data_IF_403945104674
#
_entry.id   IF_403945104674
#
_cell.length_a   1.000
_cell.length_b   1.000
_cell.length_c   1.000
_cell.angle_alpha   90.00
_cell.angle_beta   90.00
_cell.angle_gamma   90.00
#
_symmetry.space_group_name_H-M   'P 1'
#
loop_
_entity.id
_entity.type
_entity.pdbx_description
1 polymer ?
#
# COMPACT_ATOMS: atom_id res chain seq x y z
N UNK A 1 53.81 -9.12 25.95
CA UNK A 1 53.37 -8.17 26.97
C UNK A 1 53.54 -6.88 25.80
N UNK A 2 52.70 -6.26 25.19
CA UNK A 2 51.34 -5.82 25.44
C UNK A 2 52.01 -4.39 25.91
N UNK A 3 51.17 -3.18 25.90
CA UNK A 3 50.46 -2.79 24.47
C UNK A 3 50.46 -1.32 24.55
N UNK A 4 50.15 -0.42 23.93
CA UNK A 4 48.64 -0.37 22.90
C UNK A 4 48.34 1.54 22.40
N UNK A 5 47.89 1.21 21.27
CA UNK A 5 48.00 2.43 20.12
C UNK A 5 46.28 2.83 20.49
N UNK A 6 46.45 3.82 21.60
CA UNK A 6 44.93 4.85 21.54
C UNK A 6 44.85 5.78 20.50
N UNK A 7 44.70 5.24 19.24
CA UNK A 7 43.89 6.38 18.43
C UNK A 7 42.44 6.24 18.68
N UNK A 8 42.41 7.17 19.34
CA UNK A 8 40.16 7.64 19.27
C UNK A 8 39.90 7.65 18.25
N UNK A 9 39.33 7.19 17.24
CA UNK A 9 38.31 7.49 16.45
C UNK A 9 36.64 8.35 17.19
N UNK A 10 36.97 9.35 17.04
CA UNK A 10 36.00 10.49 16.85
C UNK A 10 34.70 10.14 15.81
N UNK A 11 33.99 9.35 16.16
CA UNK A 11 32.88 9.11 15.31
C UNK A 11 31.66 10.22 15.56
N UNK A 12 31.57 11.48 14.48
CA UNK A 12 30.77 12.40 15.17
C UNK A 12 29.15 11.81 15.15
N UNK A 13 28.96 12.44 16.36
CA UNK A 13 27.67 12.16 16.90
C UNK A 13 26.80 12.49 16.32
N UNK A 14 25.60 11.98 15.52
CA UNK A 14 24.47 12.31 14.55
C UNK A 14 23.74 13.26 15.51
N UNK A 15 24.03 14.30 14.35
CA UNK A 15 23.51 15.55 14.83
C UNK A 15 21.83 15.61 15.82
N UNK A 16 21.55 15.66 17.21
CA UNK A 16 20.72 15.90 17.36
C UNK A 16 19.32 16.72 17.09
N UNK A 17 19.65 17.90 16.70
CA UNK A 17 18.78 18.88 15.40
C UNK A 17 18.46 18.44 14.46
N UNK A 18 18.50 17.55 13.82
CA UNK A 18 17.59 16.71 12.72
C UNK A 18 16.76 15.95 13.47
N UNK A 19 16.68 15.43 14.74
CA UNK A 19 15.66 15.05 15.61
C UNK A 19 14.51 15.63 15.79
N UNK A 20 15.37 17.09 16.49
CA UNK A 20 14.21 17.52 16.65
C UNK A 20 13.30 18.59 15.67
N UNK A 21 14.46 18.92 14.53
CA UNK A 21 13.19 19.66 13.42
C UNK A 21 12.07 18.35 13.19
N UNK A 22 12.07 16.88 13.00
CA UNK A 22 11.19 16.19 12.34
C UNK A 22 10.19 16.09 13.62
N UNK A 23 10.53 16.24 14.77
CA UNK A 23 9.42 16.86 16.09
C UNK A 23 8.70 18.31 15.86
N UNK A 24 9.35 19.27 15.09
CA UNK A 24 9.17 20.84 14.95
C UNK A 24 7.41 21.04 14.18
N UNK A 25 8.06 19.87 12.94
CA UNK A 25 6.66 20.29 11.72
C UNK A 25 5.64 19.75 12.78
N UNK A 26 4.10 20.61 13.13
CA UNK A 26 3.16 19.61 13.05
C UNK A 26 2.72 19.14 12.20
N UNK A 27 1.87 17.94 12.19
CA UNK A 27 1.11 17.21 11.14
C UNK A 27 0.90 17.79 9.95
N UNK A 28 1.47 17.79 8.99
CA UNK A 28 1.57 17.86 7.44
C UNK A 28 -0.28 18.42 7.33
N UNK A 29 -0.87 19.72 6.88
CA UNK A 29 -1.68 20.01 6.47
C UNK A 29 -2.53 19.02 5.70
N UNK A 30 -3.65 19.59 6.37
CA UNK A 30 -5.05 18.20 5.73
C UNK A 30 -4.68 18.08 4.53
N UNK A 31 -4.56 18.91 3.74
CA UNK A 31 -4.70 18.89 2.30
C UNK A 31 -3.20 18.34 1.69
N UNK A 32 -2.40 18.32 2.20
CA UNK A 32 -1.07 17.78 2.44
C UNK A 32 -1.05 16.63 1.97
N UNK A 33 -1.59 15.95 3.37
CA UNK A 33 -2.20 14.56 3.49
C UNK A 33 -2.97 14.17 2.96
N UNK A 34 -4.16 14.50 2.45
CA UNK A 34 -4.95 13.93 1.38
C UNK A 34 -3.81 13.75 -0.18
N UNK A 35 -3.25 14.56 -0.74
CA UNK A 35 -2.87 14.88 -1.73
C UNK A 35 -1.55 13.86 -1.82
N UNK A 36 -1.10 13.40 -0.52
CA UNK A 36 0.06 12.06 -0.62
C UNK A 36 -0.87 10.76 -0.39
N UNK A 37 -1.87 11.00 0.23
CA UNK A 37 -2.70 9.45 0.26
C UNK A 37 -3.49 9.16 -0.87
N UNK A 38 -4.31 10.25 -1.97
CA UNK A 38 -4.70 10.08 -2.90
C UNK A 38 -3.58 9.97 -4.20
N UNK A 39 -2.05 10.28 -4.17
CA UNK A 39 -1.29 9.60 -4.79
C UNK A 39 -0.85 8.20 -4.57
N UNK A 40 -1.10 7.77 -3.63
CA UNK A 40 -0.62 6.38 -2.81
C UNK A 40 -2.10 5.27 -3.59
N UNK A 41 -2.97 5.89 -3.37
CA UNK A 41 -4.80 5.33 -3.50
C UNK A 41 -4.39 5.44 -5.38
N UNK A 42 -4.10 6.45 -5.71
CA UNK A 42 -4.12 6.62 -7.44
C UNK A 42 -2.91 5.36 -8.37
N UNK A 43 -1.80 5.43 -7.22
CA UNK A 43 -1.33 4.02 -7.90
C UNK A 43 -1.50 3.06 -7.62
N UNK A 44 -1.94 2.77 -6.65
CA UNK A 44 -2.48 1.82 -6.29
C UNK A 44 -4.10 1.33 -7.13
N UNK A 45 -4.61 2.29 -7.61
CA UNK A 45 -5.69 2.25 -8.28
C UNK A 45 -5.01 1.70 -9.47
N UNK A 46 -4.49 2.38 -10.39
CA UNK A 46 -4.04 2.23 -11.68
C UNK A 46 -3.19 0.92 -11.50
N UNK A 47 -2.21 0.15 -10.82
CA UNK A 47 -2.20 -1.17 -10.97
C UNK A 47 -3.00 -1.95 -10.66
N UNK A 48 -4.47 -1.55 -10.17
CA UNK A 48 -5.77 -2.34 -9.90
C UNK A 48 -5.84 -2.49 -11.47
N UNK A 49 -6.47 -1.98 -11.90
CA UNK A 49 -7.22 -1.77 -13.44
C UNK A 49 -6.41 -2.71 -13.87
N UNK A 50 -7.60 -3.56 -14.73
CA UNK A 50 -7.26 -4.45 -15.58
C UNK A 50 -6.94 -3.72 -17.09
N UNK A 51 -5.96 -3.98 -17.60
CA UNK A 51 -5.49 -3.53 -19.17
C UNK A 51 -4.19 -3.62 -19.55
N UNK A 52 -3.24 -4.22 -18.57
CA UNK A 52 -2.14 -4.08 -19.38
C UNK A 52 -1.51 -5.76 -20.02
N UNK A 53 -0.91 -5.53 -21.34
CA UNK A 53 -0.29 -6.60 -21.71
C UNK A 53 0.60 -7.28 -21.32
N UNK A 54 1.14 -8.69 -20.98
CA UNK A 54 2.99 -8.46 -21.13
C UNK A 54 3.92 -7.98 -21.61
N UNK A 55 4.59 -7.29 -20.80
CA UNK A 55 5.40 -6.90 -21.51
C UNK A 55 6.96 -7.74 -21.31
N UNK A 56 7.46 -8.17 -22.13
CA UNK A 56 8.76 -8.60 -22.00
C UNK A 56 9.91 -8.28 -21.25
N UNK A 57 9.75 -6.46 -21.25
CA UNK A 57 10.91 -5.81 -20.82
C UNK A 57 10.20 -4.72 -19.43
N UNK A 58 11.92 -4.71 -18.71
CA UNK A 58 11.68 -4.34 -17.68
C UNK A 58 11.15 -2.84 -16.99
N UNK A 59 10.95 -2.79 -18.26
CA UNK A 59 10.52 -0.83 -18.50
C UNK A 59 9.44 -0.67 -18.56
N UNK A 60 8.78 -0.68 -17.33
CA UNK A 60 6.76 -0.49 -17.01
C UNK A 60 6.94 1.02 -18.43
N UNK A 61 6.84 1.19 -19.51
CA UNK A 61 6.20 2.21 -20.07
C UNK A 61 4.97 2.26 -20.36
N UNK A 62 4.20 2.68 -19.66
CA UNK A 62 2.39 2.84 -19.79
C UNK A 62 1.76 2.87 -18.61
N UNK A 63 0.90 3.85 -18.77
CA UNK A 63 -0.62 4.30 -17.54
C UNK A 63 -1.38 2.84 -17.48
N UNK A 64 -1.29 1.83 -18.10
CA UNK A 64 -2.09 0.58 -18.13
C UNK A 64 -1.80 -0.11 -16.80
N UNK A 65 -3.09 -0.83 -16.62
CA UNK A 65 -3.30 -1.34 -15.52
C UNK A 65 -3.01 -3.36 -15.51
N UNK A 66 -2.11 -2.94 -14.24
CA UNK A 66 -1.76 -4.44 -14.23
C UNK A 66 -2.29 -5.49 -13.41
N UNK A 67 -3.67 -5.38 -13.27
CA UNK A 67 -4.32 -6.70 -12.89
C UNK A 67 -4.10 -6.85 -11.68
N UNK A 68 -3.00 -6.00 -10.80
CA UNK A 68 -3.00 -6.48 -9.50
C UNK A 68 -3.91 -6.64 -8.58
N UNK A 69 -4.18 -7.91 -7.43
CA UNK A 69 -5.44 -7.86 -6.53
C UNK A 69 -4.91 -7.08 -5.27
N UNK A 70 -5.95 -6.69 -4.56
CA UNK A 70 -6.03 -5.62 -3.20
C UNK A 70 -6.54 -6.81 -2.42
N UNK A 71 -5.81 -7.26 -1.23
CA UNK A 71 -6.45 -7.52 -0.74
C UNK A 71 -6.90 -7.09 1.16
N UNK A 72 -8.20 -6.84 1.14
CA UNK A 72 -8.89 -6.32 2.06
C UNK A 72 -9.47 -7.23 2.99
N UNK A 73 -9.44 -6.49 4.46
CA UNK A 73 -10.59 -7.59 5.85
C UNK A 73 -11.18 -7.97 5.33
N UNK A 74 -12.71 -6.99 4.63
CA UNK A 74 -13.96 -7.26 5.33
C UNK A 74 -15.21 -6.82 3.96
N UNK A 75 -16.56 -6.52 3.32
CA UNK A 75 -16.79 -6.07 2.30
C UNK A 75 -17.35 -4.95 2.47
N UNK A 76 -16.85 -3.53 3.58
CA UNK A 76 -17.08 -2.73 3.85
C UNK A 76 -15.82 -1.77 3.17
N UNK A 77 -15.11 -2.46 3.26
CA UNK A 77 -13.52 -2.28 2.61
C UNK A 77 -13.81 -2.01 0.90
N UNK A 78 -14.19 -3.28 0.67
CA UNK A 78 -14.73 -3.45 -0.73
C UNK A 78 -15.37 -2.30 -1.42
N UNK A 79 -16.74 -1.90 -0.95
CA UNK A 79 -17.44 -0.71 -0.76
C UNK A 79 -16.77 0.31 -0.78
N UNK A 80 -15.57 0.75 0.05
CA UNK A 80 -14.80 1.80 0.02
C UNK A 80 -14.33 2.39 -0.78
N UNK A 81 -13.44 0.93 -1.72
CA UNK A 81 -12.58 0.98 -2.74
C UNK A 81 -13.31 1.06 -4.14
N UNK A 82 -14.20 0.76 -4.32
CA UNK A 82 -15.51 1.25 -5.31
C UNK A 82 -15.56 2.23 -5.67
N UNK A 83 -16.00 2.74 -4.30
CA UNK A 83 -16.43 4.61 -4.53
C UNK A 83 -15.21 5.30 -4.53
N UNK A 84 -14.10 4.45 -4.77
CA UNK A 84 -12.84 5.45 -5.01
C UNK A 84 -12.07 5.15 -6.77
N UNK A 85 -12.93 4.73 -6.55
CA UNK A 85 -12.86 3.97 -8.51
C UNK A 85 -11.92 2.90 -8.94
N UNK A 86 -11.62 2.03 -7.79
CA UNK A 86 -11.03 0.77 -8.06
C UNK A 86 -12.09 -0.46 -8.23
N UNK A 87 -11.88 -0.78 -10.01
CA UNK A 87 -12.10 -1.69 -10.53
C UNK A 87 -11.66 -2.89 -11.01
N UNK A 88 -10.69 -3.32 -10.80
CA UNK A 88 -9.76 -4.01 -10.73
C UNK A 88 -10.01 -5.14 -9.32
N UNK A 89 -9.42 -6.74 -9.69
CA UNK A 89 -9.67 -7.60 -8.35
C UNK A 89 -9.12 -7.04 -6.86
N UNK A 90 -10.72 -7.24 -6.04
CA UNK A 90 -10.87 -7.12 -4.79
C UNK A 90 -10.94 -8.32 -3.86
N UNK A 91 -9.91 -9.24 -3.29
CA UNK A 91 -10.02 -10.07 -2.50
C UNK A 91 -10.03 -9.53 -1.12
N UNK A 92 -10.76 -10.77 -0.17
CA UNK A 92 -11.08 -10.60 1.06
C UNK A 92 -10.28 -11.66 1.69
N UNK A 93 -10.07 -11.09 3.47
CA UNK A 93 -9.83 -12.04 4.29
C UNK A 93 -10.73 -12.53 5.16
N UNK A 94 -12.32 -12.30 5.55
CA UNK A 94 -13.29 -12.37 6.07
C UNK A 94 -13.97 -13.14 5.51
N UNK A 95 -14.01 -14.51 4.64
CA UNK A 95 -15.00 -15.24 3.70
C UNK A 95 -14.75 -16.48 4.17
N UNK A 96 -14.82 -17.07 5.75
CA UNK A 96 -15.02 -17.98 6.22
C UNK A 96 -14.00 -19.04 5.99
N UNK A 97 -12.48 -18.95 5.99
CA UNK A 97 -11.26 -19.28 5.41
C UNK A 97 -10.48 -19.26 6.51
N UNK A 98 -10.04 -20.12 6.97
CA UNK A 98 -8.51 -19.96 7.93
C UNK A 98 -7.39 -19.81 6.94
N UNK A 99 -6.23 -19.23 7.95
CA UNK A 99 -5.16 -18.34 7.35
C UNK A 99 -4.48 -19.51 5.96
N UNK A 100 -4.08 -20.18 6.64
CA UNK A 100 -3.51 -21.36 5.53
C UNK A 100 -4.01 -21.58 4.08
N UNK A 101 -5.63 -21.92 4.43
CA UNK A 101 -6.50 -21.68 3.10
C UNK A 101 -6.30 -20.80 2.43
N UNK A 102 -6.44 -19.47 2.66
CA UNK A 102 -6.18 -18.19 1.83
C UNK A 102 -4.89 -18.06 0.99
N UNK A 103 -3.51 -18.12 2.28
CA UNK A 103 -2.30 -17.91 1.54
C UNK A 103 -2.19 -18.52 0.38
N UNK A 104 -2.49 -20.15 0.70
CA UNK A 104 -2.74 -20.97 -0.59
C UNK A 104 -3.28 -20.77 -1.91
N UNK A 105 -4.60 -20.22 -1.50
CA UNK A 105 -5.18 -19.81 -2.87
C UNK A 105 -4.77 -18.53 -3.46
N UNK A 106 -4.45 -17.71 -2.38
CA UNK A 106 -3.75 -16.23 -2.72
C UNK A 106 -2.27 -16.38 -3.96
N UNK A 107 -1.19 -17.91 -3.24
CA UNK A 107 -0.33 -18.00 -3.94
C UNK A 107 -0.62 -19.25 -5.57
N UNK A 108 -1.87 -19.65 -5.24
CA UNK A 108 -2.17 -20.89 -6.70
C UNK A 108 -2.86 -19.47 -7.38
N UNK A 109 -3.33 -18.56 -7.52
CA UNK A 109 -3.92 -17.41 -8.49
C UNK A 109 -2.97 -16.57 -8.91
N UNK A 110 -2.36 -15.78 -8.37
CA UNK A 110 -1.36 -14.99 -8.21
C UNK A 110 0.16 -14.63 -8.75
N UNK A 111 0.60 -16.12 -8.42
CA UNK A 111 1.76 -16.12 -8.25
C UNK A 111 3.15 -15.44 -7.27
N UNK A 112 4.49 -15.65 -8.01
CA UNK A 112 5.36 -15.10 -6.45
C UNK A 112 5.38 -13.41 -7.02
N UNK A 113 5.28 -12.99 -8.10
CA UNK A 113 5.31 -11.53 -8.95
C UNK A 113 4.30 -11.32 -9.68
N UNK A 114 3.65 -10.05 -10.09
CA UNK A 114 2.48 -9.20 -11.36
C UNK A 114 3.13 -9.77 -12.25
N UNK A 115 2.68 -10.41 -13.31
CA UNK A 115 3.75 -10.85 -14.83
C UNK A 115 3.12 -9.87 -14.97
N UNK A 116 2.79 -8.89 -15.60
CA UNK A 116 2.63 -7.92 -15.79
C UNK A 116 3.33 -6.58 -16.04
N UNK A 117 3.42 -6.04 -14.59
CA UNK A 117 4.62 -5.15 -14.01
C UNK A 117 6.02 -5.41 -13.68
N UNK A 118 5.68 -6.51 -13.17
CA UNK A 118 7.35 -7.50 -12.52
C UNK A 118 7.20 -6.94 -11.23
N UNK A 119 6.44 -6.77 -10.58
CA UNK A 119 6.39 -5.64 -9.13
C UNK A 119 5.63 -6.96 -7.97
N UNK A 120 5.04 -6.35 -7.15
CA UNK A 120 4.44 -6.75 -6.48
C UNK A 120 3.25 -7.79 -6.38
N UNK A 121 3.27 -8.73 -6.33
CA UNK A 121 1.62 -9.87 -6.67
C UNK A 121 0.12 -9.48 -6.86
N UNK A 122 0.35 -8.74 -5.17
CA UNK A 122 -0.68 -8.35 -4.24
C UNK A 122 -0.11 -7.04 -3.46
N UNK A 123 -1.16 -6.30 -3.29
CA UNK A 123 -1.21 -4.99 -2.36
C UNK A 123 -2.00 -5.39 -1.11
N UNK A 124 -1.42 -5.12 -0.12
CA UNK A 124 -2.00 -5.81 0.95
C UNK A 124 -2.69 -4.40 1.85
N UNK A 125 -4.33 -4.04 2.23
CA UNK A 125 -4.57 -2.94 2.49
C UNK A 125 -5.44 -3.31 3.77
N UNK A 126 -4.95 -3.93 4.93
CA UNK A 126 -5.83 -3.98 6.07
C UNK A 126 -6.06 -2.85 6.74
N UNK A 127 -6.88 -3.15 7.93
CA UNK A 127 -6.95 -1.58 9.13
C UNK A 127 -5.80 -1.27 9.41
N UNK A 128 -5.58 -0.18 9.69
CA UNK A 128 -4.03 0.80 10.50
C UNK A 128 -4.58 0.78 11.83
N UNK A 129 -5.73 -0.42 12.07
CA UNK A 129 -5.82 -0.77 13.80
C UNK A 129 -4.73 -1.57 14.25
N UNK A 130 -4.83 -2.28 15.63
CA UNK A 130 -4.26 -3.03 15.80
C UNK A 130 -3.76 -4.48 15.07
N UNK A 131 -5.67 -4.80 14.87
CA UNK A 131 -5.74 -6.13 14.71
C UNK A 131 -5.38 -6.46 12.77
N UNK A 132 -6.15 -5.03 12.28
CA UNK A 132 -5.64 -5.18 10.89
C UNK A 132 -3.65 -4.93 10.71
N UNK A 133 -3.12 -4.65 11.63
CA UNK A 133 -1.21 -4.52 12.23
C UNK A 133 -1.25 -5.92 12.21
N UNK A 134 -2.07 -6.50 13.11
CA UNK A 134 -1.19 -8.80 13.22
C UNK A 134 -1.60 -9.15 11.83
N UNK A 135 -2.63 -9.05 11.37
CA UNK A 135 -3.08 -9.55 9.71
C UNK A 135 -2.43 -9.65 8.94
N UNK A 136 -2.03 -8.19 8.80
CA UNK A 136 -0.96 -7.38 7.80
C UNK A 136 0.26 -8.73 8.03
N UNK A 137 0.92 -8.49 9.20
CA UNK A 137 1.94 -9.32 9.11
C UNK A 137 1.94 -10.54 8.91
N UNK A 138 1.11 -11.34 9.15
CA UNK A 138 1.04 -12.88 9.34
C UNK A 138 1.00 -12.66 7.85
N UNK A 139 -0.01 -12.33 7.26
CA UNK A 139 0.02 -12.52 5.96
C UNK A 139 1.22 -12.25 4.92
N UNK A 140 1.58 -10.95 5.06
CA UNK A 140 3.11 -10.94 4.66
C UNK A 140 4.06 -12.06 4.76
N UNK A 141 4.59 -12.28 6.55
CA UNK A 141 5.12 -13.45 6.84
C UNK A 141 4.76 -14.25 6.01
N UNK A 142 3.81 -15.26 5.78
CA UNK A 142 3.29 -16.17 4.79
C UNK A 142 3.43 -16.07 3.39
N UNK A 143 3.05 -15.31 2.92
CA UNK A 143 3.16 -15.20 1.51
C UNK A 143 4.78 -15.53 0.78
N UNK A 144 5.44 -14.12 1.90
CA UNK A 144 7.09 -13.89 1.49
C UNK A 144 7.80 -15.22 1.39
N UNK A 145 7.20 -16.31 2.86
CA UNK A 145 8.00 -17.92 2.65
C UNK A 145 7.38 -18.33 1.50
N UNK A 146 6.78 -18.18 0.78
CA UNK A 146 6.49 -18.63 -0.73
C UNK A 146 7.07 -17.44 -1.44
N UNK A 147 8.10 -17.00 -1.64
CA UNK A 147 8.27 -16.25 -2.20
C UNK A 147 7.28 -14.59 -3.07
N UNK A 148 6.48 -15.05 -2.57
CA UNK A 148 5.19 -14.01 -3.09
C UNK A 148 5.95 -12.36 -2.48
N UNK A 149 5.73 -11.50 -3.99
CA UNK A 149 5.88 -10.69 -3.34
C UNK A 149 4.95 -9.99 -2.92
N UNK A 150 4.93 -9.17 -1.58
CA UNK A 150 3.46 -8.12 -1.72
C UNK A 150 3.43 -6.98 -1.09
N UNK A 151 3.05 -5.55 -1.64
CA UNK A 151 3.13 -4.45 -1.51
C UNK A 151 2.09 -3.92 0.06
N UNK A 152 3.13 -3.53 0.68
CA UNK A 152 2.97 -2.89 2.09
C UNK A 152 2.84 -1.53 2.16
N UNK A 153 3.57 -0.55 0.87
CA UNK A 153 3.71 1.13 0.93
C UNK A 153 2.60 1.49 0.89
N UNK A 154 1.36 1.12 0.10
CA UNK A 154 0.25 1.61 -0.24
C UNK A 154 -0.45 1.99 1.44
N UNK A 155 -0.52 1.00 2.16
CA UNK A 155 -1.10 1.33 3.43
C UNK A 155 -0.19 2.04 4.20
N UNK A 156 1.10 1.90 4.42
CA UNK A 156 2.24 2.68 4.83
C UNK A 156 2.16 4.53 5.25
N UNK A 157 1.50 4.53 4.02
CA UNK A 157 1.37 6.10 3.18
C UNK A 157 -0.17 6.46 3.12
N UNK A 158 -1.36 5.60 3.21
CA UNK A 158 -2.13 6.30 3.48
C UNK A 158 -2.54 5.94 5.34
N UNK A 159 -1.86 4.89 6.09
CA UNK A 159 -2.10 4.91 7.24
C UNK A 159 -1.09 6.08 8.04
N UNK A 160 -0.26 6.67 7.48
CA UNK A 160 0.47 7.87 8.09
C UNK A 160 -0.26 9.22 8.11
N UNK A 161 -0.89 9.32 6.31
CA UNK A 161 -1.65 10.84 6.43
C UNK A 161 -3.30 10.49 6.92
N UNK A 162 -3.91 9.57 6.93
CA UNK A 162 -5.18 9.61 7.25
C UNK A 162 -5.74 9.00 8.47
N UNK A 163 -4.56 8.72 9.87
CA UNK A 163 -4.72 8.45 10.43
C UNK A 163 -5.36 9.67 11.44
N UNK A 164 -5.37 10.75 11.67
CA UNK A 164 -6.66 11.67 12.34
C UNK A 164 -8.38 11.43 11.54
N UNK A 165 -8.30 11.21 10.48
CA UNK A 165 -9.41 11.09 9.92
C UNK A 165 -10.03 9.28 10.17
N UNK A 166 -9.24 8.76 10.81
CA UNK A 166 -9.88 7.20 10.49
C UNK A 166 -9.02 6.27 10.95
N UNK A 167 -9.17 5.05 11.31
CA UNK A 167 -8.35 3.63 11.51
C UNK A 167 -8.78 2.71 10.63
N UNK A 168 -9.63 2.52 9.76
CA UNK A 168 -9.89 1.67 9.33
C UNK A 168 -10.38 2.60 7.38
N UNK A 169 -9.94 0.89 6.03
CA UNK A 169 -10.06 1.15 4.94
C UNK A 169 -11.78 1.89 4.85
N UNK A 170 -12.91 0.78 5.11
CA UNK A 170 -14.27 1.33 5.14
C UNK A 170 -14.66 2.95 5.34
N UNK A 171 -13.19 3.39 6.40
CA UNK A 171 -13.71 4.91 6.66
C UNK A 171 -13.25 6.02 5.48
N UNK A 172 -12.77 5.34 5.04
CA UNK A 172 -12.29 6.14 3.49
C UNK A 172 -13.39 6.39 2.15
N UNK A 173 -14.99 5.72 2.74
CA UNK A 173 -15.71 6.41 2.49
C UNK A 173 -16.10 7.67 2.44
N UNK A 174 -15.91 7.96 3.50
CA UNK A 174 -16.42 9.36 4.19
C UNK A 174 -15.46 10.64 3.35
N UNK A 175 -14.11 10.04 2.66
CA UNK A 175 -13.38 11.13 2.44
C UNK A 175 -13.10 10.88 0.93
N UNK A 176 -14.30 9.91 0.04
CA UNK A 176 -14.10 9.25 -0.68
C UNK A 176 -14.15 10.45 -2.26
N UNK A 177 -15.16 11.44 -2.05
CA UNK A 177 -15.03 12.87 -2.92
C UNK A 177 -13.71 13.75 -3.18
N UNK A 178 -13.39 13.79 -1.70
CA UNK A 178 -11.78 14.85 -1.42
C UNK A 178 -10.89 13.79 -1.82
N UNK A 179 -10.73 12.76 -1.56
CA UNK A 179 -9.64 11.44 -2.10
C UNK A 179 -9.49 12.01 -3.76
N UNK A 180 -10.92 11.50 -4.38
CA UNK A 180 -11.14 11.30 -5.62
C UNK A 180 -10.13 12.13 -6.50
N UNK A 181 -10.40 13.50 -6.24
CA UNK A 181 -9.57 14.73 -6.72
C UNK A 181 -7.90 14.30 -7.22
N UNK A 182 -7.26 14.00 -5.78
CA UNK A 182 -5.82 13.51 -6.01
C UNK A 182 -5.67 12.41 -6.44
N UNK A 183 -6.40 11.38 -6.77
CA UNK A 183 -6.58 10.39 -6.87
C UNK A 183 -6.64 10.20 -8.55
N UNK A 184 -7.51 11.32 -8.75
CA UNK A 184 -7.73 11.27 -10.70
C UNK A 184 -6.72 11.89 -11.35
N UNK A 185 -6.05 13.18 -11.02
CA UNK A 185 -4.49 13.38 -10.98
C UNK A 185 -3.78 12.66 -11.20
N UNK A 186 -3.59 11.79 -10.41
CA UNK A 186 -2.69 10.35 -10.22
C UNK A 186 -2.97 9.30 -11.42
N UNK A 187 -4.24 9.00 -11.59
CA UNK A 187 -4.98 7.55 -12.52
C UNK A 187 -5.83 8.05 -13.45
N UNK A 188 -5.27 9.19 -14.34
CA UNK A 188 -6.69 9.69 -15.15
C UNK A 188 -7.55 8.97 -16.24
N UNK A 189 -6.95 7.83 -16.24
CA UNK A 189 -7.93 7.14 -16.95
C UNK A 189 -8.33 6.25 -16.59
N UNK A 190 -8.18 5.81 -14.96
CA UNK A 190 -9.03 5.24 -13.67
C UNK A 190 -10.21 6.23 -13.86
N UNK A 191 -10.82 7.53 -13.69
CA UNK A 191 -11.78 8.44 -13.89
C UNK A 191 -12.54 8.37 -14.85
N UNK A 192 -13.16 6.96 -14.64
CA UNK A 192 -14.73 7.21 -15.40
C UNK A 192 -15.02 8.22 -15.33
N UNK A 193 -16.68 8.89 -16.31
CA UNK A 193 -16.76 9.78 -16.52
C UNK A 193 -18.13 9.76 -15.35
N UNK A 194 -18.72 10.67 -14.37
CA UNK A 194 -19.78 10.43 -13.49
C UNK A 194 -21.17 10.31 -13.79
N UNK A 195 -21.52 9.20 -14.06
CA UNK A 195 -22.86 8.85 -14.24
C UNK A 195 -23.62 10.01 -13.42
#
# INVERSE_FOLDING_TARGET
MAAGDESGKNRPHGVEWEKTRAKSAGPPDREVRFEIAGRALGEARRRNREGGSVVESSEIVGDEGAGCPILVEGKRDVIALRKLGFTGKIEKVNRGWNMPRLVAYLYEKYGTRNPIDGREAIILLMDWDRTGGRIQRDLTNRLESLDVKVDCSTRKEIARCLKPEGRTVEGLAAHASELKVFIDEHDFDGAGEEE
#
